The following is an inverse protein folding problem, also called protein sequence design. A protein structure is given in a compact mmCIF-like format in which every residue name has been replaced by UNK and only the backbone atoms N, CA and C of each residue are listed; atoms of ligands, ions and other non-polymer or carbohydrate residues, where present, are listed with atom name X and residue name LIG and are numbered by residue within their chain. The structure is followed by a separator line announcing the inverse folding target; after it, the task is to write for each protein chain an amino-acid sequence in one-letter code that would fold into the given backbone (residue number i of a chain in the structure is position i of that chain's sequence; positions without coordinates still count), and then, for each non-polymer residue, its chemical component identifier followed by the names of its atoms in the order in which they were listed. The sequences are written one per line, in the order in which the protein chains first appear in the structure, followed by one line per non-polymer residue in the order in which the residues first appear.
data_IF_099507119433
#
_entry.id   IF_099507119433
#
_cell.length_a   1.000
_cell.length_b   1.000
_cell.length_c   1.000
_cell.angle_alpha   90.00
_cell.angle_beta   90.00
_cell.angle_gamma   90.00
#
_symmetry.space_group_name_H-M   'P 1'
#
loop_
_entity.id
_entity.type
_entity.pdbx_description
1 polymer ?
#
# COMPACT_ATOMS: atom_id res chain seq x y z
N UNK A 1 23.45 -11.47 3.62
CA UNK A 1 22.28 -11.77 2.52
C UNK A 1 23.21 -11.61 1.17
N UNK A 2 22.88 -12.29 0.21
CA UNK A 2 23.53 -13.36 -1.07
C UNK A 2 23.01 -11.66 -1.98
N UNK A 3 24.40 -11.91 -2.79
CA UNK A 3 24.26 -10.68 -4.48
C UNK A 3 22.63 -11.00 -4.97
N UNK A 4 22.53 -12.46 -5.08
CA UNK A 4 21.48 -12.76 -5.59
C UNK A 4 20.39 -12.16 -5.00
N UNK A 5 20.08 -12.68 -3.91
CA UNK A 5 18.74 -11.79 -3.08
C UNK A 5 18.47 -10.30 -2.87
N UNK A 6 19.55 -9.55 -2.90
CA UNK A 6 20.08 -8.21 -2.64
C UNK A 6 19.50 -7.98 -4.49
N UNK A 7 19.52 -8.32 -5.89
CA UNK A 7 19.24 -8.27 -7.31
C UNK A 7 17.70 -8.22 -7.04
N UNK A 8 17.52 -9.51 -6.54
CA UNK A 8 15.66 -9.63 -6.42
C UNK A 8 14.78 -8.82 -5.29
N UNK A 9 15.73 -8.25 -4.33
CA UNK A 9 15.02 -7.47 -3.31
C UNK A 9 14.76 -6.19 -3.80
N UNK A 10 15.64 -5.56 -5.12
CA UNK A 10 15.88 -4.30 -5.64
C UNK A 10 14.75 -4.24 -6.37
N UNK A 11 14.66 -5.38 -7.36
CA UNK A 11 13.53 -4.93 -8.35
C UNK A 11 12.03 -4.82 -8.17
N UNK A 12 11.50 -5.26 -6.64
CA UNK A 12 10.11 -4.89 -6.60
C UNK A 12 10.09 -3.00 -6.49
N UNK A 13 11.38 -2.98 -5.88
CA UNK A 13 11.67 -1.24 -5.92
C UNK A 13 11.64 -0.57 -6.76
N UNK A 14 12.94 -0.55 -7.31
CA UNK A 14 12.73 -0.19 -8.56
C UNK A 14 11.42 0.13 -9.54
N UNK A 15 10.60 -0.83 -9.77
CA UNK A 15 9.87 -1.08 -10.50
C UNK A 15 8.51 0.23 -9.45
N UNK A 16 8.16 -0.08 -8.81
CA UNK A 16 7.34 1.30 -8.05
C UNK A 16 8.03 1.89 -7.73
N UNK A 17 8.65 2.56 -7.54
CA UNK A 17 10.05 3.63 -7.73
C UNK A 17 9.72 4.45 -9.15
N UNK A 18 9.78 3.23 -10.30
CA UNK A 18 9.27 3.95 -11.46
C UNK A 18 7.72 4.12 -11.89
N UNK A 19 7.03 3.11 -11.52
CA UNK A 19 5.57 3.34 -11.52
C UNK A 19 5.38 4.94 -10.94
N UNK A 20 5.72 5.01 -10.15
CA UNK A 20 5.09 6.21 -9.10
C UNK A 20 5.48 7.40 -10.08
N UNK A 21 7.01 7.68 -10.55
CA UNK A 21 6.98 8.39 -11.37
C UNK A 21 6.72 8.79 -12.78
N UNK A 22 6.85 7.85 -13.31
CA UNK A 22 5.32 7.45 -14.23
C UNK A 22 4.35 8.02 -14.28
N UNK A 23 3.67 7.84 -13.22
CA UNK A 23 2.41 8.26 -13.30
C UNK A 23 2.25 9.74 -12.68
N UNK A 24 3.21 9.90 -12.01
CA UNK A 24 3.35 11.32 -11.98
C UNK A 24 3.76 12.28 -12.77
N UNK A 25 4.62 11.59 -13.69
CA UNK A 25 4.93 12.05 -15.58
C UNK A 25 3.62 12.21 -16.11
N UNK A 26 3.21 11.49 -15.97
CA UNK A 26 1.48 11.45 -16.97
C UNK A 26 0.67 12.56 -16.36
N UNK A 27 0.36 12.47 -14.85
CA UNK A 27 -0.25 13.40 -14.88
C UNK A 27 -0.19 14.68 -15.06
N UNK A 28 1.61 15.10 -15.37
CA UNK A 28 1.65 16.73 -15.38
C UNK A 28 1.08 16.74 -16.97
N UNK A 29 1.02 15.59 -18.13
CA UNK A 29 0.96 15.61 -19.41
C UNK A 29 -0.83 15.88 -19.62
N UNK A 30 -1.40 14.86 -18.97
CA UNK A 30 -2.85 15.03 -19.02
C UNK A 30 -3.66 15.51 -18.20
N UNK A 31 -3.50 15.97 -16.89
CA UNK A 31 -3.83 16.34 -15.84
C UNK A 31 -4.74 15.69 -15.10
N UNK A 32 -5.14 14.12 -15.35
CA UNK A 32 -6.07 13.03 -14.67
C UNK A 32 -5.39 13.35 -12.90
N UNK A 33 -6.28 13.38 -12.70
CA UNK A 33 -6.65 13.18 -10.77
C UNK A 33 -6.08 11.37 -10.46
N UNK A 34 -6.19 10.30 -11.22
CA UNK A 34 -6.27 9.12 -11.44
C UNK A 34 -5.13 8.87 -10.96
N UNK A 35 -3.89 9.52 -11.88
CA UNK A 35 -2.35 9.57 -12.18
C UNK A 35 -1.71 9.48 -10.58
N UNK A 36 -2.59 10.41 -10.42
CA UNK A 36 -2.03 10.99 -8.91
C UNK A 36 -2.07 9.69 -7.67
N UNK A 37 -3.45 9.63 -7.98
CA UNK A 37 -3.86 8.49 -7.00
C UNK A 37 -2.95 7.08 -6.67
N UNK A 38 -2.89 6.72 -7.87
CA UNK A 38 -2.00 5.92 -8.82
C UNK A 38 -0.86 5.86 -8.24
N UNK A 39 -0.03 6.90 -8.48
CA UNK A 39 1.13 7.06 -7.94
C UNK A 39 1.61 7.31 -6.38
N UNK A 40 0.74 7.88 -5.69
CA UNK A 40 0.43 7.78 -3.99
C UNK A 40 0.72 6.27 -3.73
N UNK A 41 -0.22 5.58 -4.07
CA UNK A 41 -0.18 4.22 -3.85
C UNK A 41 1.06 3.49 -4.26
N UNK A 42 1.76 3.75 -5.19
CA UNK A 42 3.34 3.04 -5.86
C UNK A 42 4.13 3.77 -4.87
N UNK A 43 3.92 5.11 -4.81
CA UNK A 43 4.87 5.46 -3.36
C UNK A 43 4.68 4.69 -2.32
N UNK A 44 3.65 4.37 -1.70
CA UNK A 44 3.64 3.45 -0.31
C UNK A 44 4.22 2.24 -0.41
N UNK A 45 4.01 1.55 -1.60
CA UNK A 45 4.85 0.48 -2.30
C UNK A 45 5.46 0.29 -1.87
N UNK A 46 6.28 1.35 -2.82
CA UNK A 46 8.38 1.21 -2.62
C UNK A 46 8.65 1.35 -1.56
N UNK A 47 7.96 2.72 -0.69
CA UNK A 47 8.35 2.60 0.85
C UNK A 47 8.72 1.45 1.40
N UNK A 48 7.37 0.14 1.15
CA UNK A 48 7.37 -0.97 1.48
C UNK A 48 8.82 -1.87 1.43
N UNK A 49 9.19 -1.66 -0.12
CA UNK A 49 9.65 -3.04 -0.47
C UNK A 49 11.31 -2.26 0.01
N UNK A 50 11.43 -1.02 0.19
CA UNK A 50 12.49 -0.61 -0.04
C UNK A 50 12.91 -0.48 1.67
N UNK A 51 12.06 -0.68 2.31
CA UNK A 51 12.16 -0.82 3.88
C UNK A 51 12.37 -2.59 4.37
N UNK A 52 11.87 -3.11 3.42
CA UNK A 52 12.00 -4.98 3.35
C UNK A 52 13.22 -5.04 3.07
N UNK A 53 14.04 -4.49 2.06
CA UNK A 53 15.08 -4.38 1.54
C UNK A 53 15.97 -4.29 2.46
N UNK A 54 15.98 -3.53 2.94
CA UNK A 54 16.59 -2.26 4.20
C UNK A 54 16.93 -2.86 5.37
N UNK A 55 15.91 -4.25 5.68
CA UNK A 55 15.97 -4.36 6.80
C UNK A 55 15.93 -5.88 6.69
N UNK A 56 16.40 -6.98 5.40
CA UNK A 56 17.01 -7.66 5.33
C UNK A 56 18.40 -7.36 4.96
N UNK A 57 18.69 -6.33 4.55
CA UNK A 57 20.55 -6.00 4.22
C UNK A 57 20.91 -5.87 5.09
N UNK A 58 20.46 -5.93 6.66
CA UNK A 58 21.06 -5.96 8.29
C UNK A 58 21.70 -4.91 8.05
N UNK A 59 21.51 -3.54 7.66
CA UNK A 59 21.89 -2.28 7.67
C UNK A 59 21.54 -2.11 9.55
N UNK A 60 21.82 -2.49 10.25
CA UNK A 60 21.05 -2.20 12.18
C UNK A 60 21.10 -0.66 12.46
N UNK A 61 22.01 0.15 11.65
CA UNK A 61 21.63 1.54 11.94
C UNK A 61 20.08 2.14 11.73
N UNK A 62 19.72 1.79 10.36
CA UNK A 62 18.22 2.28 9.92
C UNK A 62 17.27 1.56 10.71
N UNK A 63 17.55 0.09 10.93
CA UNK A 63 16.34 -0.51 11.27
C UNK A 63 14.90 0.55 12.61
N UNK A 64 15.97 1.21 13.47
CA UNK A 64 15.18 1.82 14.58
C UNK A 64 13.95 3.09 13.44
N UNK A 65 14.54 3.58 12.78
CA UNK A 65 13.98 4.62 11.40
C UNK A 65 12.66 3.99 10.95
N UNK A 66 12.65 2.37 10.44
CA UNK A 66 12.22 1.65 9.43
C UNK A 66 11.16 1.25 10.23
N UNK A 67 11.71 0.26 11.78
CA UNK A 67 10.65 0.27 12.73
C UNK A 67 9.47 1.15 13.19
N UNK A 68 9.21 2.22 13.38
CA UNK A 68 8.75 3.75 13.21
C UNK A 68 7.53 3.77 11.93
N UNK A 69 8.14 3.44 11.02
CA UNK A 69 7.20 4.21 9.57
C UNK A 69 6.84 2.64 9.07
N UNK A 70 7.50 1.20 9.44
CA UNK A 70 6.61 0.89 9.15
C UNK A 70 5.49 0.05 8.98
N UNK A 71 4.92 0.38 10.02
CA UNK A 71 3.32 -0.09 10.02
C UNK A 71 2.38 1.42 9.07
N UNK A 72 3.02 2.49 9.53
CA UNK A 72 2.11 3.61 8.88
C UNK A 72 2.29 3.56 7.34
N UNK A 73 3.80 3.19 6.59
CA UNK A 73 3.43 2.79 5.58
C UNK A 73 2.53 1.54 4.79
N UNK A 74 2.39 0.14 5.54
CA UNK A 74 1.83 -0.75 5.47
C UNK A 74 -0.09 -0.05 5.58
N UNK A 75 -0.07 0.55 6.80
CA UNK A 75 -1.60 0.69 6.89
C UNK A 75 -2.07 1.61 5.80
N UNK A 76 -0.62 2.10 5.12
CA UNK A 76 -1.59 3.53 4.20
C UNK A 76 -1.33 2.90 2.09
N UNK A 77 -1.11 1.43 2.20
CA UNK A 77 -1.29 0.88 0.90
C UNK A 77 -2.47 0.59 0.54
N UNK A 78 -3.28 0.45 1.52
CA UNK A 78 -4.63 -0.05 0.66
C UNK A 78 -5.87 0.54 1.13
N UNK A 79 -5.64 2.05 1.49
CA UNK A 79 -6.08 3.38 1.56
C UNK A 79 -6.19 3.71 0.37
N UNK A 80 -4.34 3.93 0.23
CA UNK A 80 -3.98 4.90 -1.60
C UNK A 80 -4.80 3.85 -2.79
N UNK A 81 -4.71 2.82 -2.55
CA UNK A 81 -5.34 1.67 -3.63
C UNK A 81 -6.95 1.67 -3.72
N UNK A 82 -8.08 2.10 -2.48
CA UNK A 82 -9.11 2.32 -2.72
C UNK A 82 -9.46 3.45 -2.76
N UNK A 83 -8.68 4.49 -2.86
CA UNK A 83 -8.99 6.05 -3.23
C UNK A 83 -8.51 6.81 -4.91
N UNK A 84 -7.71 5.25 -5.54
CA UNK A 84 -7.23 5.39 -6.77
C UNK A 84 -8.49 4.72 -7.71
N UNK A 85 -9.20 3.82 -6.31
CA UNK A 85 -10.47 3.24 -7.58
C UNK A 85 -11.09 3.86 -7.17
N UNK A 86 -11.77 4.51 -6.35
CA UNK A 86 -12.93 6.00 -6.51
C UNK A 86 -12.60 6.75 -7.45
N UNK A 87 -11.45 7.21 -7.89
CA UNK A 87 -10.95 8.23 -8.99
C UNK A 87 -11.16 7.52 -10.40
N UNK A 88 -10.89 6.67 -10.76
CA UNK A 88 -11.41 5.78 -11.87
C UNK A 88 -12.63 5.43 -12.42
N UNK A 89 -13.64 5.16 -10.77
CA UNK A 89 -15.09 5.36 -11.03
C UNK A 89 -15.95 6.25 -11.05
N UNK A 90 -14.84 7.91 -10.84
CA UNK A 90 -15.73 8.54 -11.43
C UNK A 90 -16.60 9.62 -9.83
N UNK A 91 -16.31 8.68 -8.60
CA UNK A 91 -17.29 9.43 -7.52
C UNK A 91 -15.96 10.21 -6.90
N UNK A 92 -14.60 10.65 -7.87
CA UNK A 92 -14.00 11.46 -6.82
C UNK A 92 -14.08 13.08 -6.90
N UNK A 93 -15.09 13.34 -7.75
CA UNK A 93 -15.47 14.91 -7.96
C UNK A 93 -15.76 15.60 -6.39
N UNK A 94 -16.63 14.96 -5.59
CA UNK A 94 -17.49 15.87 -4.75
C UNK A 94 -16.85 15.92 -3.06
N UNK A 95 -15.85 15.73 -2.63
CA UNK A 95 -15.63 15.11 -1.24
C UNK A 95 -13.52 15.26 -1.21
N UNK A 96 -13.02 16.19 -1.36
CA UNK A 96 -11.13 16.20 -1.38
C UNK A 96 -10.61 15.46 0.47
N UNK A 97 -11.53 16.77 0.88
CA UNK A 97 -10.86 16.16 2.78
C UNK A 97 -11.57 14.75 3.04
N UNK A 98 -12.45 14.09 2.98
CA UNK A 98 -13.42 13.15 2.90
C UNK A 98 -12.29 11.89 2.71
N UNK A 99 -11.13 12.25 2.17
CA UNK A 99 -10.45 11.28 1.50
C UNK A 99 -9.37 11.13 2.21
N UNK A 100 -8.60 12.21 3.09
CA UNK A 100 -7.54 11.82 4.04
C UNK A 100 -8.08 11.28 5.13
N UNK A 101 -9.15 11.13 5.70
CA UNK A 101 -9.48 10.56 6.63
C UNK A 101 -9.55 9.17 6.66
N UNK A 102 -9.46 8.67 5.70
CA UNK A 102 -9.06 6.86 5.51
C UNK A 102 -7.40 6.86 5.65
N UNK A 103 -6.31 7.43 5.55
CA UNK A 103 -5.14 7.56 6.14
C UNK A 103 -5.16 7.92 7.91
N UNK A 104 -6.21 8.75 8.77
CA UNK A 104 -5.78 9.10 10.19
C UNK A 104 -5.36 7.21 11.00
N UNK A 105 -5.88 5.72 10.53
CA UNK A 105 -5.10 5.21 11.30
C UNK A 105 -3.33 5.16 10.76
N UNK A 106 -3.20 5.53 9.63
CA UNK A 106 -1.68 5.58 9.54
C UNK A 106 -0.75 6.70 10.17
N UNK A 107 -1.90 8.09 10.53
CA UNK A 107 -1.37 8.77 11.22
C UNK A 107 -1.17 9.00 12.22
N UNK A 108 -2.26 8.29 13.44
CA UNK A 108 -1.97 7.69 14.74
C UNK A 108 -1.12 6.85 14.92
N UNK A 109 -1.18 5.42 14.53
CA UNK A 109 -0.32 4.87 14.89
C UNK A 109 1.60 5.40 14.46
N UNK A 110 1.45 6.18 13.38
CA UNK A 110 2.91 7.05 13.56
C UNK A 110 3.14 7.55 14.74
N UNK A 111 2.09 9.02 15.22
CA UNK A 111 1.94 9.84 16.20
C UNK A 111 2.63 8.49 17.40
N UNK A 112 1.98 7.62 17.52
CA UNK A 112 2.22 7.02 18.86
C UNK A 112 3.45 5.83 18.81
N UNK A 113 4.13 5.85 17.57
CA UNK A 113 5.24 4.81 17.50
C UNK A 113 6.57 6.25 17.22
N UNK A 114 6.23 7.40 17.44
CA UNK A 114 7.05 8.40 16.88
C UNK A 114 7.90 8.70 18.16
N UNK A 115 7.20 8.16 19.17
CA UNK A 115 7.84 8.27 20.68
C UNK A 115 9.15 7.23 20.97
N UNK A 116 9.69 6.43 19.97
CA UNK A 116 10.39 5.69 20.09
C UNK A 116 12.02 6.20 19.75
N UNK A 117 11.53 6.96 18.73
CA UNK A 117 12.72 7.98 18.02
C UNK A 117 13.70 8.68 19.37
N UNK A 118 12.94 9.12 20.44
CA UNK A 118 13.22 9.61 21.31
C UNK A 118 14.41 8.75 22.50
N UNK A 119 14.22 7.48 22.72
CA UNK A 119 14.83 7.15 23.19
C UNK A 119 16.57 7.21 22.94
N UNK A 120 17.02 6.39 23.40
CA UNK A 120 18.26 6.66 23.17
C UNK A 120 19.24 5.49 21.98
N UNK A 121 19.83 5.83 21.34
CA UNK A 121 19.94 4.81 20.25
C UNK A 121 21.14 3.39 20.42
N UNK A 122 21.46 3.06 21.63
CA UNK A 122 21.66 1.83 21.97
C UNK A 122 20.33 1.04 22.62
N UNK A 123 19.49 1.50 23.19
CA UNK A 123 18.25 1.30 23.73
C UNK A 123 17.25 0.76 22.50
N UNK A 124 16.95 1.82 21.72
CA UNK A 124 16.68 1.42 19.96
C UNK A 124 17.50 0.28 19.56
N UNK A 125 18.51 0.02 19.26
CA UNK A 125 18.90 -0.59 18.78
C UNK A 125 18.80 -2.58 19.04
N UNK A 126 19.49 -2.43 20.47
CA UNK A 126 19.09 -3.37 21.69
C UNK A 126 17.24 -3.90 21.25
N UNK A 127 16.43 -3.22 21.60
CA UNK A 127 15.24 -3.68 21.05
C UNK A 127 14.72 -4.14 19.81
N UNK A 128 15.38 -3.40 18.85
CA UNK A 128 14.70 -3.90 17.25
C UNK A 128 15.62 -5.22 16.95
N UNK A 129 16.93 -5.34 17.68
CA UNK A 129 17.28 -6.56 17.79
C UNK A 129 17.39 -8.24 18.48
N UNK A 130 16.42 -7.42 19.70
CA UNK A 130 16.04 -8.57 20.04
C UNK A 130 16.71 -9.20 21.05
N UNK A 131 17.86 -8.12 21.69
CA UNK A 131 18.90 -8.07 22.69
C UNK A 131 17.85 -7.40 24.01
N UNK A 132 17.27 -7.13 24.33
CA UNK A 132 16.15 -6.22 25.31
C UNK A 132 15.31 -7.52 25.74
N UNK A 133 16.29 -8.50 26.58
CA UNK A 133 14.92 -9.54 27.48
C UNK A 133 14.45 -9.27 28.59
N UNK A 134 14.68 -8.27 29.32
CA UNK A 134 13.72 -7.90 30.31
C UNK A 134 13.25 -6.17 29.83
N UNK A 135 11.51 -5.90 29.92
CA UNK A 135 10.96 -4.64 29.48
C UNK A 135 10.32 -4.45 30.44
N UNK A 136 9.84 -4.80 31.65
CA UNK A 136 9.26 -4.58 33.03
C UNK A 136 9.71 -3.23 33.50
N UNK A 137 11.05 -2.84 33.31
CA UNK A 137 11.19 -1.58 34.00
C UNK A 137 11.27 -0.34 32.97
N UNK A 138 10.96 -0.83 31.68
CA UNK A 138 10.90 0.42 30.69
C UNK A 138 9.74 0.68 30.19
N UNK A 139 8.78 1.56 30.25
CA UNK A 139 7.40 1.92 30.16
C UNK A 139 6.97 1.84 28.90
N UNK A 140 7.94 3.24 28.25
CA UNK A 140 7.90 3.11 26.94
C UNK A 140 7.99 2.19 25.98
N UNK A 141 8.98 1.40 26.12
CA UNK A 141 8.86 0.29 25.06
C UNK A 141 8.10 -0.75 25.24
N UNK A 142 7.40 -0.88 26.63
CA UNK A 142 6.55 -2.24 26.75
C UNK A 142 4.95 -1.16 25.81
N UNK A 143 4.97 0.04 25.72
CA UNK A 143 3.88 0.64 25.03
C UNK A 143 3.82 0.64 23.63
N UNK A 144 5.15 0.88 23.37
CA UNK A 144 5.47 0.98 21.73
C UNK A 144 5.60 -0.60 21.69
N UNK A 145 6.04 -1.54 21.88
CA UNK A 145 5.35 -3.09 21.12
C UNK A 145 4.36 -3.47 21.40
N UNK A 146 3.31 -2.82 22.75
CA UNK A 146 1.83 -3.27 22.83
C UNK A 146 1.28 -2.15 21.25
N UNK A 147 1.33 -1.28 21.07
CA UNK A 147 1.09 0.13 19.83
C UNK A 147 0.98 -1.27 18.71
N UNK A 148 2.62 -1.57 18.27
CA UNK A 148 3.07 -2.39 17.19
C UNK A 148 2.05 -3.57 17.03
N UNK A 149 1.96 -4.24 18.27
CA UNK A 149 1.16 -5.61 18.33
C UNK A 149 -0.30 -5.47 17.99
N UNK A 150 -0.82 -3.99 18.15
CA UNK A 150 -2.11 -3.91 18.01
C UNK A 150 -2.45 -3.61 16.93
N UNK A 151 -1.58 -2.88 16.11
CA UNK A 151 -1.03 -2.55 14.77
C UNK A 151 -1.59 -3.61 13.85
N UNK A 152 -0.09 -4.82 14.40
CA UNK A 152 -0.08 -5.70 13.16
C UNK A 152 -1.28 -6.60 13.40
N UNK A 153 -1.67 -7.18 14.65
CA UNK A 153 -2.64 -8.36 14.52
C UNK A 153 -4.08 -7.70 14.75
N UNK A 154 -4.76 -6.74 14.99
CA UNK A 154 -5.71 -6.43 15.03
C UNK A 154 -5.94 -5.08 13.70
N UNK A 155 -4.92 -3.82 13.93
CA UNK A 155 -5.85 -2.98 12.60
C UNK A 155 -5.80 -3.62 11.22
N UNK A 156 -4.82 -3.91 10.83
CA UNK A 156 -4.40 -4.53 9.68
C UNK A 156 -5.50 -5.58 8.96
N UNK A 157 -5.93 -6.43 10.20
CA UNK A 157 -6.63 -7.29 9.23
C UNK A 157 -7.71 -6.57 10.14
N UNK A 158 -8.54 -5.82 10.20
CA UNK A 158 -9.84 -5.04 10.27
C UNK A 158 -10.02 -4.52 9.17
N UNK A 159 -8.57 -3.75 8.94
CA UNK A 159 -8.41 -2.39 7.95
C UNK A 159 -8.97 -3.42 6.55
N UNK A 160 -8.28 -4.55 6.20
CA UNK A 160 -8.22 -5.22 5.13
C UNK A 160 -9.77 -5.90 5.03
N UNK A 161 -10.96 -6.11 5.73
CA UNK A 161 -11.98 -6.53 6.01
C UNK A 161 -12.86 -5.48 5.47
N UNK A 162 -12.59 -4.26 5.98
CA UNK A 162 -13.28 -3.05 6.52
C UNK A 162 -13.02 -2.44 4.47
N UNK A 163 -12.10 -2.30 4.15
CA UNK A 163 -12.15 -1.94 2.30
C UNK A 163 -12.14 -3.43 1.66
N UNK A 164 -11.99 -4.36 1.78
CA UNK A 164 -12.63 -5.66 0.95
C UNK A 164 -14.03 -5.69 0.93
N UNK A 165 -14.69 -4.64 1.95
CA UNK A 165 -16.28 -4.94 1.69
C UNK A 165 -16.73 -3.96 0.39
N UNK A 166 -15.88 -2.44 1.36
CA UNK A 166 -15.37 -1.24 0.35
C UNK A 166 -15.36 -1.30 -1.39
N UNK A 167 -14.44 -2.13 -1.61
CA UNK A 167 -14.09 -2.73 -3.03
C UNK A 167 -14.58 -3.23 -3.72
N UNK A 168 -15.61 -4.42 -3.03
CA UNK A 168 -16.87 -4.94 -3.67
C UNK A 168 -18.35 -4.12 -3.77
N UNK A 169 -18.19 -3.35 -3.01
CA UNK A 169 -19.23 -1.98 -3.06
C UNK A 169 -18.97 -1.45 -4.17
N UNK A 170 -17.70 -0.77 -4.08
CA UNK A 170 -17.68 0.04 -5.92
C UNK A 170 -17.55 -0.90 -7.29
N UNK A 171 -16.87 -2.26 -6.72
CA UNK A 171 -17.00 -3.23 -8.18
C UNK A 171 -18.49 -3.33 -8.51
N UNK A 172 -19.45 -3.12 -7.22
CA UNK A 172 -21.06 -3.88 -7.84
C UNK A 172 -21.34 -2.80 -8.31
N UNK A 173 -21.20 -1.26 -7.87
CA UNK A 173 -21.90 -0.26 -8.27
C UNK A 173 -21.35 0.42 -9.55
N UNK A 174 -19.88 0.03 -10.00
CA UNK A 174 -19.30 0.06 -11.54
C UNK A 174 -20.10 -0.87 -12.47
N UNK A 175 -20.41 -2.33 -12.13
CA UNK A 175 -21.00 -3.14 -12.94
C UNK A 175 -22.69 -2.35 -12.72
N UNK A 176 -23.15 -2.22 -11.90
CA UNK A 176 -24.79 -1.73 -12.45
C UNK A 176 -24.72 -0.44 -13.32
N UNK A 177 -23.42 0.27 -13.56
CA UNK A 177 -23.39 1.66 -13.99
C UNK A 177 -23.18 0.83 -15.59
N UNK A 178 -22.47 -0.02 -15.87
CA UNK A 178 -22.14 -0.43 -17.30
C UNK A 178 -23.64 -0.72 -17.87
N UNK A 179 -24.10 -1.62 -16.66
CA UNK A 179 -25.08 -2.76 -17.10
C UNK A 179 -26.14 -1.91 -18.12
N UNK A 180 -27.02 -0.57 -17.09
CA UNK A 180 -27.68 0.06 -17.40
C UNK A 180 -27.51 0.80 -18.68
N UNK A 181 -26.65 1.14 -19.45
CA UNK A 181 -26.55 2.81 -20.08
C UNK A 181 -24.82 2.59 -21.22
N UNK A 182 -24.55 1.34 -21.45
CA UNK A 182 -23.48 1.14 -22.23
C UNK A 182 -22.97 -0.05 -23.61
N UNK A 183 -21.75 0.18 -23.88
CA UNK A 183 -21.37 -1.00 -25.21
C UNK A 183 -20.52 -1.60 -24.74
N UNK A 184 -19.86 -2.76 -25.40
CA UNK A 184 -18.96 -3.78 -25.60
C UNK A 184 -17.27 -3.55 -25.07
N UNK A 185 -17.39 -2.48 -25.41
CA UNK A 185 -15.80 -1.54 -24.74
C UNK A 185 -15.51 -1.20 -23.19
N UNK A 186 -16.85 -0.80 -22.60
CA UNK A 186 -17.13 -0.95 -21.01
C UNK A 186 -17.14 -1.67 -20.41
N UNK A 187 -17.58 -3.17 -21.13
CA UNK A 187 -17.72 -4.31 -19.99
C UNK A 187 -15.92 -4.67 -20.36
N UNK A 188 -14.82 -4.24 -21.36
CA UNK A 188 -13.64 -4.88 -21.37
C UNK A 188 -13.46 -4.04 -19.96
N UNK A 189 -13.35 -2.59 -19.80
CA UNK A 189 -13.15 -2.09 -18.90
C UNK A 189 -13.61 -2.32 -17.39
N UNK A 190 -14.73 -2.84 -17.27
CA UNK A 190 -14.84 -3.44 -16.25
C UNK A 190 -14.37 -4.82 -15.79
N UNK A 191 -14.42 -5.66 -16.78
CA UNK A 191 -12.99 -6.85 -16.72
C UNK A 191 -11.99 -6.27 -15.95
N UNK A 192 -11.21 -5.88 -16.45
CA UNK A 192 -9.70 -4.76 -16.14
C UNK A 192 -9.94 -4.55 -14.93
N UNK A 193 -11.12 -3.77 -14.90
CA UNK A 193 -10.99 -3.12 -12.84
C UNK A 193 -10.71 -4.62 -11.77
N UNK A 194 -11.69 -5.43 -12.28
CA UNK A 194 -11.80 -6.78 -11.50
C UNK A 194 -10.69 -7.41 -11.32
N UNK A 195 -10.36 -7.77 -12.52
CA UNK A 195 -8.36 -8.15 -12.48
C UNK A 195 -7.37 -7.30 -11.56
N UNK A 196 -7.36 -6.01 -11.67
CA UNK A 196 -6.83 -5.01 -11.07
C UNK A 196 -6.71 -5.07 -9.71
N UNK A 197 -8.05 -5.22 -9.02
CA UNK A 197 -8.46 -5.45 -7.60
C UNK A 197 -8.02 -6.89 -7.14
N UNK A 198 -8.36 -7.50 -8.02
CA UNK A 198 -8.21 -8.95 -7.55
C UNK A 198 -5.98 -8.88 -6.96
N UNK A 199 -5.45 -8.81 -8.26
CA UNK A 199 -3.84 -8.69 -8.12
C UNK A 199 -3.66 -8.08 -6.84
N UNK A 200 -3.88 -6.75 -7.07
CA UNK A 200 -4.05 -5.89 -5.59
C UNK A 200 -4.02 -7.05 -4.33
N UNK A 201 -5.51 -7.04 -4.35
CA UNK A 201 -5.37 -8.59 -3.10
C UNK A 201 -4.49 -9.34 -2.55
N UNK A 202 -4.35 -9.69 -3.90
CA UNK A 202 -3.38 -10.87 -4.15
C UNK A 202 -1.66 -10.30 -3.57
N UNK A 203 -1.50 -8.83 -4.07
CA UNK A 203 -0.29 -8.27 -3.81
C UNK A 203 -0.48 -7.99 -2.01
N UNK A 204 -1.40 -7.44 -1.35
CA UNK A 204 -1.78 -7.60 -0.29
C UNK A 204 -1.53 -8.42 1.04
N UNK A 205 -1.96 -9.49 0.89
CA UNK A 205 -1.66 -10.81 1.22
C UNK A 205 -0.46 -11.33 1.04
N UNK A 206 0.11 -11.18 -0.04
CA UNK A 206 1.16 -11.59 0.18
C UNK A 206 2.08 -10.61 0.75
N UNK A 207 2.18 -9.48 0.96
CA UNK A 207 3.01 -8.19 2.06
C UNK A 207 2.55 -8.77 2.99
N UNK A 208 1.30 -8.89 3.61
CA UNK A 208 0.86 -9.16 5.18
C UNK A 208 1.45 -10.51 5.88
N UNK A 209 1.61 -11.30 5.33
CA UNK A 209 1.70 -12.39 5.10
C UNK A 209 3.35 -12.88 5.07
N UNK A 210 3.90 -11.97 4.80
CA UNK A 210 5.67 -12.13 4.54
C UNK A 210 6.31 -12.70 6.07
N UNK A 211 5.97 -11.86 6.91
CA UNK A 211 6.64 -12.70 7.86
C UNK A 211 6.21 -14.27 8.02
N UNK A 212 5.28 -14.52 7.58
CA UNK A 212 4.29 -16.30 8.09
C UNK A 212 5.31 -16.64 7.36
N UNK A 213 5.65 -16.10 5.87
CA UNK A 213 6.25 -16.77 4.94
C UNK A 213 7.45 -16.94 5.22
N UNK A 214 8.12 -16.27 5.97
CA UNK A 214 9.68 -17.02 6.64
C UNK A 214 10.18 -15.71 5.48
N UNK A 215 10.23 -14.88 5.14
CA UNK A 215 10.83 -13.74 3.77
C UNK A 215 11.88 -13.20 4.79
N UNK A 216 11.75 -12.78 5.94
CA UNK A 216 12.99 -12.37 6.60
C UNK A 216 13.89 -13.52 7.23
N UNK A 217 13.87 -14.48 7.05
CA UNK A 217 14.57 -15.80 7.72
C UNK A 217 14.97 -16.68 6.37
N UNK A 218 13.94 -17.02 5.62
CA UNK A 218 14.53 -18.11 4.74
C UNK A 218 15.11 -17.43 2.92
N UNK A 219 16.37 -17.55 2.60
CA UNK A 219 16.52 -16.58 1.09
C UNK A 219 15.65 -17.38 -0.20
N UNK A 220 15.40 -18.35 0.04
CA UNK A 220 14.11 -19.27 -0.80
C UNK A 220 13.11 -18.33 -0.97
N UNK A 221 12.25 -17.68 0.00
CA UNK A 221 11.22 -17.54 0.29
C UNK A 221 11.00 -15.96 -0.17
N UNK A 222 12.18 -15.46 0.33
CA UNK A 222 12.65 -13.85 -0.15
C UNK A 222 12.87 -13.66 -1.39
N UNK A 223 13.39 -14.54 -2.53
CA UNK A 223 13.44 -14.74 -3.90
C UNK A 223 11.78 -14.62 -4.53
N UNK A 224 11.29 -16.09 -3.73
CA UNK A 224 10.08 -16.11 -4.41
C UNK A 224 9.05 -14.91 -4.17
N UNK A 225 8.82 -14.10 -3.07
CA UNK A 225 8.05 -13.30 -2.80
C UNK A 225 8.58 -11.90 -3.17
N UNK A 226 9.63 -12.08 -3.69
CA UNK A 226 10.23 -10.81 -4.66
C UNK A 226 9.54 -11.18 -6.25
N UNK A 227 10.02 -12.05 -6.47
CA UNK A 227 9.41 -12.71 -8.00
C UNK A 227 8.01 -12.14 -8.17
N UNK A 228 7.46 -12.80 -7.23
CA UNK A 228 5.73 -13.41 -7.33
C UNK A 228 5.15 -11.66 -7.42
N UNK A 229 6.20 -10.74 -6.31
CA UNK A 229 5.65 -9.51 -6.14
C UNK A 229 5.77 -8.59 -7.50
N UNK A 230 6.85 -8.69 -8.32
CA UNK A 230 7.57 -8.07 -8.98
C UNK A 230 6.52 -8.50 -10.58
N UNK A 231 6.33 -9.73 -10.68
CA UNK A 231 4.90 -9.81 -11.59
C UNK A 231 3.37 -9.35 -11.43
N UNK A 232 3.06 -9.10 -10.38
CA UNK A 232 2.01 -8.37 -9.85
C UNK A 232 2.01 -7.07 -10.21
N UNK A 233 3.44 -6.72 -9.89
CA UNK A 233 3.48 -4.93 -9.77
C UNK A 233 3.87 -4.56 -11.47
N UNK A 234 4.16 -5.36 -11.88
CA UNK A 234 4.37 -5.27 -13.02
C UNK A 234 2.76 -5.35 -13.94
N UNK A 235 2.39 -6.25 -13.65
CA UNK A 235 0.42 -6.55 -14.02
C UNK A 235 -0.12 -5.15 -13.74
N UNK A 236 -0.34 -4.99 -12.44
CA UNK A 236 -0.49 -3.74 -12.01
C UNK A 236 -0.28 -2.34 -12.80
N UNK A 237 0.94 -2.23 -13.27
CA UNK A 237 1.89 -1.15 -14.37
C UNK A 237 0.74 -0.98 -15.42
N UNK A 238 0.82 -2.35 -16.06
CA UNK A 238 0.69 -2.38 -17.62
C UNK A 238 -1.13 -1.86 -17.44
N UNK A 239 -1.90 -2.39 -16.67
CA UNK A 239 -2.88 -2.04 -15.79
C UNK A 239 -3.50 -0.82 -15.78
N UNK A 240 -2.83 -0.07 -14.94
CA UNK A 240 -3.07 1.39 -14.99
C UNK A 240 -2.98 1.76 -15.81
N UNK A 241 -1.56 1.82 -16.41
CA UNK A 241 -1.94 2.83 -18.36
C UNK A 241 -2.51 2.55 -18.77
N UNK A 242 -3.78 1.53 -18.92
CA UNK A 242 -4.61 1.55 -19.72
C UNK A 242 -5.85 1.72 -19.03
N UNK A 243 -6.00 2.04 -18.08
CA UNK A 243 -7.24 2.72 -17.30
C UNK A 243 -7.63 4.22 -17.74
N UNK A 244 -8.34 4.19 -18.58
CA UNK A 244 -9.10 5.54 -18.49
C UNK A 244 -10.40 5.87 -17.32
N UNK A 245 -10.39 6.92 -16.84
CA UNK A 245 -11.56 7.65 -16.05
C UNK A 245 -13.21 7.04 -16.84
N UNK A 246 -14.50 6.64 -15.59
CA UNK A 246 -14.94 6.46 -16.49
C UNK A 246 -16.00 7.75 -16.56
N UNK A 247 -16.64 8.15 -17.37
CA UNK A 247 -17.57 9.32 -17.42
C UNK A 247 -18.84 9.10 -16.88
N UNK A 248 -18.82 10.00 -15.31
CA UNK A 248 -19.92 9.76 -14.98
C UNK A 248 -20.61 10.49 -15.49
N UNK A 249 -21.88 10.66 -16.31
CA UNK A 249 -22.78 11.27 -16.92
C UNK A 249 -23.64 12.00 -16.11
N UNK A 250 -24.18 11.39 -15.07
CA UNK A 250 -24.84 12.24 -13.95
C UNK A 250 -24.36 13.40 -13.56
N UNK A 251 -23.11 13.96 -13.71
CA UNK A 251 -22.66 15.03 -13.64
C UNK A 251 -22.96 16.46 -15.19
N UNK A 252 -23.17 15.09 -16.01
CA UNK A 252 -23.03 16.70 -17.19
C UNK A 252 -24.69 16.83 -17.56
N UNK A 253 -26.07 16.35 -16.67
CA UNK A 253 -26.96 16.66 -16.74
C UNK A 253 -27.45 17.98 -15.29
N UNK A 254 -26.21 17.78 -14.77
CA UNK A 254 -26.73 19.05 -13.42
C UNK A 254 -25.52 20.42 -13.97
N UNK A 255 -24.92 20.42 -15.02
CA UNK A 255 -24.24 21.31 -15.98
C UNK A 255 -25.06 21.92 -17.00
N UNK A 256 -25.81 21.63 -17.01
CA UNK A 256 -26.83 21.82 -18.36
C UNK A 256 -28.15 22.51 -17.61
N UNK A 257 -28.05 22.69 -16.24
CA UNK A 257 -29.64 23.77 -15.53
C UNK A 257 -28.86 25.33 -14.94
#
# INVERSE_FOLDING_TARGET
MSIIDYIFSLIPVAESIFSAVLFLWLYRSSKEKQHVQLSIFFVFLSSFYLMSMLFNSGLHQIIPVLYVLSLPVTLSILPSFYIYLTSITGRSKNHSVHKLVHYAPAVIFFWMLMMFWFEPASVQYDYTTGNLHDLSDLPLLNFIRLVYRIGVYTVIHAQFVVYFILLLFELRRCRRQIENRYSLNEQMNLSGITYFVLFFILLYILITFSHFLGVSIYPVSRVIFNTMSSGIIIFLLIRGLRFREMVNTEDTETDKV
#
